data_IF_806331849065
#
_entry.id   IF_806331849065
#
_cell.length_a   1.000
_cell.length_b   1.000
_cell.length_c   1.000
_cell.angle_alpha   90.00
_cell.angle_beta   90.00
_cell.angle_gamma   90.00
#
_symmetry.space_group_name_H-M   'P 1'
#
loop_
_entity.id
_entity.type
_entity.pdbx_description
1 polymer ?
#
# COMPACT_ATOMS: atom_id res chain seq x y z
N UNK A 1 -15.73 -58.75 -24.90
CA UNK A 1 -14.81 -58.01 -23.68
C UNK A 1 -15.47 -56.69 -23.94
N UNK A 2 -16.22 -55.78 -23.16
CA UNK A 2 -16.43 -54.83 -22.77
C UNK A 2 -15.32 -54.22 -22.44
N UNK A 3 -14.59 -53.08 -22.55
CA UNK A 3 -13.36 -52.05 -21.74
C UNK A 3 -14.28 -50.99 -21.81
N UNK A 4 -14.70 -51.21 -20.21
CA UNK A 4 -14.95 -49.47 -19.43
C UNK A 4 -13.84 -48.80 -19.53
N UNK A 5 -14.55 -47.57 -20.04
CA UNK A 5 -13.45 -46.22 -20.15
C UNK A 5 -14.15 -45.43 -19.02
N UNK A 6 -13.00 -45.65 -18.05
CA UNK A 6 -13.46 -44.64 -16.61
C UNK A 6 -12.59 -43.04 -16.82
N UNK A 7 -13.82 -42.37 -17.84
CA UNK A 7 -13.60 -40.54 -17.68
C UNK A 7 -13.25 -40.55 -16.47
N UNK A 8 -12.15 -40.05 -16.17
CA UNK A 8 -11.73 -39.14 -14.45
C UNK A 8 -12.22 -37.42 -14.93
N UNK A 9 -13.38 -37.40 -15.00
CA UNK A 9 -13.97 -35.84 -14.27
C UNK A 9 -12.73 -35.08 -13.27
N UNK A 10 -11.41 -34.74 -13.89
CA UNK A 10 -11.02 -34.03 -13.13
C UNK A 10 -12.22 -32.29 -12.93
N UNK A 11 -12.69 -32.25 -11.92
CA UNK A 11 -13.61 -31.06 -11.74
C UNK A 11 -12.01 -29.64 -11.18
N UNK A 12 -12.18 -29.56 -12.46
CA UNK A 12 -10.99 -27.81 -12.00
C UNK A 12 -12.22 -26.84 -11.01
N UNK A 13 -12.05 -27.23 -9.73
CA UNK A 13 -12.32 -26.28 -8.74
C UNK A 13 -11.48 -24.71 -9.26
N UNK A 14 -13.10 -23.91 -9.73
CA UNK A 14 -11.90 -22.23 -9.82
C UNK A 14 -11.73 -22.15 -8.04
N UNK A 15 -10.16 -22.36 -7.82
CA UNK A 15 -9.33 -21.51 -6.57
C UNK A 15 -10.25 -20.37 -6.39
N UNK A 16 -11.30 -20.24 -5.74
CA UNK A 16 -11.45 -18.82 -5.35
C UNK A 16 -10.51 -18.69 -4.25
N UNK A 17 -10.07 -17.39 -4.91
CA UNK A 17 -8.80 -16.68 -4.42
C UNK A 17 -9.76 -15.61 -2.99
N UNK A 18 -10.02 -16.48 -2.15
CA UNK A 18 -10.87 -15.62 -1.00
C UNK A 18 -10.01 -14.22 -0.59
N UNK A 19 -10.43 -13.18 -0.38
CA UNK A 19 -9.27 -12.41 -0.15
C UNK A 19 -8.75 -12.00 1.71
N UNK A 20 -7.70 -11.99 0.93
CA UNK A 20 -7.24 -12.51 2.48
C UNK A 20 -7.24 -10.89 3.36
N UNK A 21 -8.22 -10.85 3.98
CA UNK A 21 -9.11 -9.31 4.82
C UNK A 21 -7.81 -9.31 5.91
N UNK A 22 -7.32 -8.44 6.33
CA UNK A 22 -6.62 -8.07 7.36
C UNK A 22 -7.56 -8.47 8.54
N UNK A 23 -7.21 -9.28 9.23
CA UNK A 23 -7.47 -9.43 11.06
C UNK A 23 -6.72 -8.79 11.91
N UNK A 24 -7.08 -7.72 11.85
CA UNK A 24 -6.68 -6.59 12.90
C UNK A 24 -6.40 -7.49 14.72
N UNK A 25 -6.84 -8.45 15.24
CA UNK A 25 -6.08 -8.97 16.23
C UNK A 25 -4.99 -10.08 16.37
N UNK A 26 -5.28 -11.03 15.31
CA UNK A 26 -4.46 -11.66 14.64
C UNK A 26 -3.16 -10.91 14.30
N UNK A 27 -3.25 -10.39 13.48
CA UNK A 27 -2.21 -9.19 13.02
C UNK A 27 -1.48 -8.70 14.42
N UNK A 28 -2.14 -7.90 15.43
CA UNK A 28 -1.51 -7.36 16.51
C UNK A 28 -1.00 -8.41 17.64
N UNK A 29 -1.41 -9.51 17.48
CA UNK A 29 -1.26 -10.65 18.54
C UNK A 29 0.12 -11.23 17.54
N UNK A 30 0.00 -11.78 16.59
CA UNK A 30 1.23 -12.14 15.89
C UNK A 30 2.24 -11.39 15.66
N UNK A 31 2.39 -9.84 15.49
CA UNK A 31 3.08 -9.44 14.99
C UNK A 31 3.88 -8.93 16.54
N UNK A 32 3.34 -8.69 17.51
CA UNK A 32 3.92 -7.99 18.80
C UNK A 32 4.21 -9.17 19.76
N UNK A 33 4.35 -10.61 19.23
CA UNK A 33 4.89 -11.46 20.32
C UNK A 33 6.38 -11.76 19.93
N UNK A 34 7.18 -11.81 20.49
CA UNK A 34 8.79 -12.20 19.94
C UNK A 34 8.77 -13.83 19.95
N UNK A 35 7.95 -14.50 20.14
CA UNK A 35 8.28 -15.90 19.99
C UNK A 35 7.46 -16.41 18.62
N UNK A 36 7.08 -15.41 18.16
CA UNK A 36 5.89 -15.74 16.99
C UNK A 36 6.76 -15.11 15.49
N UNK A 37 6.56 -16.52 14.64
CA UNK A 37 7.46 -16.53 13.54
C UNK A 37 7.27 -14.79 12.80
N UNK A 38 6.14 -14.75 13.06
CA UNK A 38 5.79 -13.31 12.57
C UNK A 38 5.97 -11.88 13.13
N UNK A 39 6.90 -12.50 14.04
CA UNK A 39 7.34 -11.10 14.84
C UNK A 39 7.81 -9.65 13.89
N UNK A 40 7.20 -8.80 14.26
CA UNK A 40 7.42 -7.36 13.29
C UNK A 40 8.79 -6.85 12.65
N UNK A 41 9.19 -7.29 14.27
CA UNK A 41 11.04 -6.21 14.57
C UNK A 41 12.05 -7.42 13.37
N UNK A 42 11.70 -8.92 13.59
CA UNK A 42 12.37 -9.79 12.99
C UNK A 42 12.27 -10.06 11.37
N UNK A 43 10.93 -9.79 10.49
CA UNK A 43 10.34 -9.78 9.45
C UNK A 43 10.76 -8.34 9.13
N UNK A 44 11.00 -7.41 9.52
CA UNK A 44 11.32 -5.85 9.26
C UNK A 44 13.07 -6.04 8.92
N UNK A 45 13.69 -6.58 10.08
CA UNK A 45 15.05 -6.76 9.80
C UNK A 45 15.55 -7.66 8.17
N UNK A 46 14.89 -8.89 8.40
CA UNK A 46 14.97 -9.27 7.08
C UNK A 46 14.44 -8.90 5.95
N UNK A 47 13.78 -8.26 5.93
CA UNK A 47 13.29 -7.12 4.71
C UNK A 47 14.00 -6.18 4.32
N UNK A 48 14.50 -5.47 5.21
CA UNK A 48 15.98 -4.00 5.54
C UNK A 48 17.35 -5.10 4.86
N UNK A 49 17.30 -6.07 4.88
CA UNK A 49 18.79 -7.18 4.57
C UNK A 49 18.11 -7.70 3.02
N UNK A 50 16.99 -6.88 2.68
CA UNK A 50 16.81 -7.71 1.09
C UNK A 50 16.41 -9.02 1.05
N UNK A 51 16.02 -9.65 2.05
CA UNK A 51 15.79 -11.25 2.03
C UNK A 51 14.66 -11.32 1.16
N UNK A 52 14.12 -12.06 0.49
CA UNK A 52 13.06 -12.73 0.04
C UNK A 52 11.56 -13.06 1.13
N UNK A 53 10.97 -13.00 1.37
CA UNK A 53 9.41 -13.20 1.92
C UNK A 53 8.99 -13.95 1.64
N UNK A 54 7.96 -14.36 2.04
CA UNK A 54 6.77 -15.15 1.69
C UNK A 54 5.88 -14.49 1.68
N UNK A 55 4.12 -14.99 1.36
CA UNK A 55 3.24 -14.00 0.50
C UNK A 55 2.83 -13.63 2.16
N UNK A 56 2.62 -14.63 3.36
CA UNK A 56 2.33 -14.50 4.51
C UNK A 56 3.05 -13.89 4.92
N UNK A 57 4.26 -13.60 5.15
CA UNK A 57 5.10 -12.92 6.21
C UNK A 57 5.03 -11.46 5.31
N UNK A 58 5.21 -11.34 4.13
CA UNK A 58 4.70 -10.01 3.97
C UNK A 58 3.29 -9.42 4.51
N UNK A 59 2.17 -10.18 4.37
CA UNK A 59 0.62 -10.11 5.32
C UNK A 59 1.30 -9.03 6.28
N UNK A 60 1.51 -10.20 7.08
CA UNK A 60 1.95 -9.80 8.61
C UNK A 60 2.98 -8.74 8.89
N UNK A 61 4.25 -8.52 7.78
CA UNK A 61 4.89 -7.45 8.02
C UNK A 61 4.37 -6.36 7.27
N UNK A 62 3.55 -6.29 6.24
CA UNK A 62 2.43 -4.83 5.85
C UNK A 62 1.54 -4.33 6.95
N UNK A 63 0.85 -5.31 7.31
CA UNK A 63 -0.24 -4.52 7.81
C UNK A 63 0.16 -4.81 9.71
N UNK A 64 0.97 -5.58 10.34
CA UNK A 64 1.95 -4.82 11.16
C UNK A 64 2.54 -3.79 11.63
N UNK A 65 2.88 -3.47 10.42
CA UNK A 65 3.24 -2.29 10.42
C UNK A 65 2.56 -0.97 11.60
N UNK A 66 1.50 -0.52 10.92
CA UNK A 66 0.46 -0.23 11.58
C UNK A 66 0.47 -0.34 13.00
N UNK A 67 0.92 -0.90 13.73
CA UNK A 67 1.34 -0.97 15.50
C UNK A 67 2.52 -0.63 15.59
N UNK A 68 3.31 -0.24 14.86
CA UNK A 68 4.28 0.60 15.64
C UNK A 68 4.54 1.63 15.52
N UNK A 69 5.15 2.22 16.81
CA UNK A 69 5.56 3.45 17.16
C UNK A 69 5.93 4.32 16.21
N UNK A 70 6.47 4.27 14.94
CA UNK A 70 7.02 5.24 14.21
C UNK A 70 6.18 4.55 12.91
N UNK A 71 4.75 4.52 13.05
CA UNK A 71 3.72 4.38 11.72
C UNK A 71 3.12 5.64 11.63
N UNK A 72 3.26 6.75 10.86
CA UNK A 72 2.91 7.96 10.80
C UNK A 72 2.67 8.84 9.51
N UNK A 73 1.58 7.81 8.69
CA UNK A 73 0.60 7.54 8.05
C UNK A 73 0.46 9.51 7.43
N UNK A 74 0.17 10.26 8.64
CA UNK A 74 -0.07 11.62 8.48
C UNK A 74 1.10 12.66 8.31
N UNK A 75 2.34 12.22 8.55
CA UNK A 75 3.90 13.26 8.59
C UNK A 75 3.95 13.47 6.97
N UNK A 76 4.72 13.99 6.80
CA UNK A 76 5.00 14.72 5.38
C UNK A 76 6.67 13.97 5.29
N UNK A 77 6.95 13.61 4.67
CA UNK A 77 8.26 12.63 3.69
C UNK A 77 8.75 13.93 2.60
N UNK A 78 9.89 14.62 3.14
CA UNK A 78 10.66 16.07 2.29
C UNK A 78 10.90 15.17 1.24
N UNK A 79 11.57 14.05 1.53
CA UNK A 79 12.75 13.20 0.89
C UNK A 79 11.83 12.50 -0.68
N UNK A 80 10.33 12.36 -0.54
CA UNK A 80 9.75 11.81 -1.45
C UNK A 80 9.43 13.05 -2.57
N UNK A 81 9.37 14.46 -1.78
CA UNK A 81 9.05 15.59 -2.26
C UNK A 81 10.14 15.70 -3.59
N UNK A 82 11.21 15.26 -2.92
CA UNK A 82 12.72 15.39 -3.80
C UNK A 82 13.20 14.52 -4.49
N UNK A 83 12.48 13.43 -4.20
CA UNK A 83 12.30 12.19 -5.32
C UNK A 83 11.63 12.23 -6.47
N UNK A 84 10.19 12.89 -6.09
CA UNK A 84 9.63 13.11 -7.42
C UNK A 84 10.37 14.55 -8.17
N UNK A 85 10.30 15.64 -7.52
CA UNK A 85 10.91 16.64 -8.47
C UNK A 85 12.70 16.16 -9.20
N UNK A 86 13.15 15.07 -8.57
CA UNK A 86 14.40 14.68 -9.44
C UNK A 86 13.73 13.77 -10.67
N UNK A 87 13.34 12.88 -10.48
CA UNK A 87 12.34 11.93 -11.83
C UNK A 87 11.88 12.87 -13.10
N UNK A 88 11.38 14.10 -12.59
CA UNK A 88 10.99 14.32 -13.36
C UNK A 88 11.31 15.32 -14.07
N UNK A 89 12.36 15.45 -13.63
CA UNK A 89 13.81 16.51 -14.12
C UNK A 89 14.67 15.54 -15.01
N UNK A 90 14.83 13.99 -14.95
CA UNK A 90 15.72 13.46 -15.55
C UNK A 90 15.20 12.68 -17.00
N UNK A 91 15.99 12.51 -18.04
CA UNK A 91 15.76 11.83 -19.25
C UNK A 91 16.06 10.20 -18.38
N UNK A 92 15.06 9.80 -18.47
CA UNK A 92 15.53 8.01 -17.94
C UNK A 92 16.31 7.10 -18.96
N UNK A 93 16.41 7.44 -19.79
CA UNK A 93 16.81 6.64 -20.86
C UNK A 93 18.54 7.17 -21.32
N UNK A 94 18.56 7.76 -20.59
CA UNK A 94 19.76 8.94 -20.62
C UNK A 94 20.51 8.77 -18.99
N UNK A 95 20.15 8.30 -17.89
CA UNK A 95 19.93 8.04 -16.74
C UNK A 95 21.48 7.48 -16.15
N UNK A 96 22.70 8.45 -15.50
CA UNK A 96 24.15 7.55 -15.14
C UNK A 96 24.12 7.23 -14.05
N UNK A 97 25.17 6.65 -13.97
CA UNK A 97 25.51 6.01 -12.72
C UNK A 97 25.16 7.11 -11.39
N UNK A 98 25.63 8.51 -11.49
CA UNK A 98 25.86 9.52 -10.88
C UNK A 98 23.99 9.95 -10.46
N UNK A 99 23.25 9.39 -11.48
CA UNK A 99 22.20 9.85 -11.01
C UNK A 99 21.27 8.62 -10.77
N UNK A 100 21.16 7.35 -10.56
CA UNK A 100 21.35 6.47 -9.64
C UNK A 100 21.20 6.72 -8.62
N UNK A 101 23.07 6.86 -8.03
CA UNK A 101 23.46 7.04 -7.13
C UNK A 101 22.82 7.88 -5.60
N UNK A 102 22.26 9.39 -6.78
CA UNK A 102 21.78 10.41 -5.99
C UNK A 102 20.12 9.84 -5.89
N UNK A 103 19.49 8.47 -6.86
CA UNK A 103 18.38 8.80 -6.79
C UNK A 103 17.70 7.59 -5.50
N UNK A 104 19.15 6.44 -5.43
CA UNK A 104 19.25 5.55 -3.92
C UNK A 104 19.51 6.33 -2.93
N UNK A 105 19.79 7.22 -2.83
CA UNK A 105 20.68 8.27 -1.49
C UNK A 105 18.79 8.53 -1.11
N UNK A 106 17.96 9.41 -2.10
CA UNK A 106 16.74 9.77 -1.74
C UNK A 106 15.84 9.09 -1.45
N UNK A 107 15.86 7.69 -2.33
CA UNK A 107 15.09 6.49 -1.80
C UNK A 107 15.16 5.96 -0.88
N UNK A 108 16.19 6.43 -0.08
CA UNK A 108 16.38 5.65 1.52
C UNK A 108 16.18 6.09 2.06
N UNK A 109 16.09 7.34 2.54
CA UNK A 109 15.88 8.32 3.28
C UNK A 109 14.30 8.70 3.30
N UNK A 110 13.44 8.36 1.94
CA UNK A 110 11.95 8.30 1.71
C UNK A 110 11.43 7.50 2.49
N UNK A 111 12.27 5.74 2.11
CA UNK A 111 11.72 4.54 2.90
C UNK A 111 11.91 4.73 4.52
N UNK A 112 12.67 5.24 4.82
CA UNK A 112 12.82 5.57 6.78
C UNK A 112 11.26 6.16 6.99
N UNK A 113 10.67 7.10 6.43
CA UNK A 113 9.27 7.60 6.74
C UNK A 113 7.98 6.32 6.05
N UNK A 114 8.45 5.60 4.96
CA UNK A 114 7.40 4.61 4.40
C UNK A 114 8.43 3.60 3.81
N UNK A 115 8.37 2.39 4.46
CA UNK A 115 9.35 1.51 4.21
C UNK A 115 8.66 0.28 3.01
N UNK A 116 7.46 0.74 2.74
CA UNK A 116 6.37 0.01 1.67
C UNK A 116 5.59 0.30 0.79
N UNK A 117 6.73 2.04 0.48
CA UNK A 117 6.24 2.69 -0.75
C UNK A 117 6.28 2.41 -1.92
N UNK A 118 5.27 1.45 -2.80
CA UNK A 118 5.90 1.10 -4.10
C UNK A 118 6.47 1.66 -4.88
N UNK A 119 5.83 3.03 -5.25
CA UNK A 119 6.47 4.18 -6.07
C UNK A 119 8.08 4.17 -5.65
N UNK A 120 8.81 4.37 -4.35
CA UNK A 120 9.97 4.13 -4.03
C UNK A 120 10.69 2.95 -4.11
N UNK A 121 9.95 2.11 -3.93
CA UNK A 121 10.64 0.73 -4.26
C UNK A 121 10.68 0.42 -6.23
N UNK A 122 10.06 1.06 -6.62
CA UNK A 122 9.81 1.14 -7.95
C UNK A 122 10.88 1.87 -8.74
N UNK A 123 11.58 2.84 -7.55
CA UNK A 123 12.90 3.86 -8.14
C UNK A 123 13.80 3.01 -7.67
N UNK A 124 13.96 2.51 -6.61
CA UNK A 124 15.16 1.55 -6.09
C UNK A 124 15.69 0.20 -7.64
N UNK A 125 14.66 0.06 -8.06
CA UNK A 125 14.56 -0.95 -9.47
C UNK A 125 15.32 -0.62 -10.02
N UNK A 126 14.96 0.96 -10.58
CA UNK A 126 15.16 1.49 -11.69
C UNK A 126 16.29 1.67 -11.29
N UNK A 127 16.96 2.65 -10.18
CA UNK A 127 18.40 2.92 -9.93
C UNK A 127 19.12 1.53 -9.97
N UNK A 128 19.63 0.74 -9.33
CA UNK A 128 20.05 -0.10 -9.23
C UNK A 128 20.34 -1.06 -10.67
N UNK A 129 18.79 -0.91 -11.51
CA UNK A 129 19.15 -1.40 -12.98
C UNK A 129 19.93 -0.60 -13.78
N UNK A 130 19.94 0.59 -13.38
CA UNK A 130 21.27 1.57 -14.51
C UNK A 130 22.36 1.16 -14.00
N UNK A 131 22.59 1.23 -12.34
CA UNK A 131 24.36 0.79 -12.13
C UNK A 131 24.26 -0.61 -12.68
N UNK A 132 23.71 -1.44 -13.03
CA UNK A 132 23.67 -2.76 -13.74
C UNK A 132 23.78 -3.88 -12.27
N UNK A 133 23.31 -3.68 -11.40
CA UNK A 133 23.35 -4.24 -10.06
C UNK A 133 22.14 -4.99 -10.05
N UNK A 134 22.54 -6.25 -10.64
CA UNK A 134 21.37 -7.07 -10.78
C UNK A 134 20.82 -7.95 -9.70
N UNK A 135 21.81 -7.94 -8.87
CA UNK A 135 21.07 -8.87 -7.67
C UNK A 135 20.17 -7.81 -6.63
N UNK A 136 20.60 -6.37 -6.32
CA UNK A 136 20.04 -5.79 -5.76
C UNK A 136 18.29 -5.27 -6.31
N UNK A 137 18.65 -5.12 -7.46
CA UNK A 137 17.36 -4.90 -8.60
C UNK A 137 16.60 -5.65 -8.78
N UNK A 138 16.62 -7.20 -8.64
CA UNK A 138 15.84 -7.94 -8.17
C UNK A 138 14.85 -8.07 -7.22
N UNK A 139 16.11 -7.77 -6.14
CA UNK A 139 15.41 -8.04 -4.86
C UNK A 139 13.90 -7.04 -4.15
N UNK A 140 15.01 -5.64 -4.98
CA UNK A 140 13.89 -4.40 -4.79
C UNK A 140 12.36 -4.86 -5.88
N UNK A 141 12.56 -5.33 -6.56
CA UNK A 141 11.42 -5.41 -7.65
C UNK A 141 10.71 -6.47 -6.66
N UNK A 142 11.15 -7.95 -6.13
CA UNK A 142 10.69 -8.73 -5.14
C UNK A 142 10.19 -8.17 -4.19
N UNK A 143 10.68 -7.08 -3.31
CA UNK A 143 9.85 -6.26 -2.32
C UNK A 143 8.40 -5.62 -2.78
N UNK A 144 8.81 -5.00 -4.38
CA UNK A 144 7.67 -3.94 -4.77
C UNK A 144 6.32 -4.86 -4.88
N UNK A 145 7.19 -6.71 -5.78
CA UNK A 145 5.68 -7.74 -6.08
C UNK A 145 4.66 -7.92 -4.33
N UNK A 146 5.93 -8.34 -3.86
CA UNK A 146 5.48 -8.70 -2.63
C UNK A 146 3.99 -7.76 -1.49
N UNK A 147 4.97 -6.24 -1.80
CA UNK A 147 3.46 -5.25 -0.82
C UNK A 147 2.11 -4.94 -1.69
N UNK A 148 2.58 -5.29 -3.49
CA UNK A 148 1.27 -4.63 -4.12
C UNK A 148 0.41 -5.93 -4.21
N UNK A 149 0.94 -7.38 -4.16
CA UNK A 149 0.49 -8.32 -3.96
C UNK A 149 -0.32 -8.58 -2.62
N UNK A 150 0.08 -8.11 -2.02
CA UNK A 150 -0.22 -8.14 -0.47
C UNK A 150 -1.53 -7.15 0.29
N UNK A 151 -1.12 -5.88 -0.99
CA UNK A 151 -2.27 -4.75 -0.77
C UNK A 151 -3.57 -5.32 -1.89
N UNK A 152 -3.53 -5.59 -2.95
CA UNK A 152 -4.02 -6.56 -3.96
C UNK A 152 -4.81 -7.47 -3.38
N UNK A 153 -4.23 -8.74 -2.89
CA UNK A 153 -5.01 -9.88 -2.27
C UNK A 153 -5.82 -9.85 -0.92
N UNK A 154 -5.84 -8.11 -0.36
CA UNK A 154 -6.96 -7.87 0.79
C UNK A 154 -8.19 -7.73 0.35
N UNK A 155 -8.37 -7.50 -0.61
CA UNK A 155 -9.78 -7.04 -1.57
C UNK A 155 -9.82 -6.92 -2.51
N UNK A 156 -11.08 -6.68 -3.79
CA UNK A 156 -11.11 -7.20 -4.94
C UNK A 156 -10.96 -5.78 -5.69
N UNK A 157 -11.40 -4.78 -4.47
CA UNK A 157 -11.58 -3.23 -4.87
C UNK A 157 -12.86 -2.90 -5.81
N UNK A 158 -13.64 -3.80 -6.18
CA UNK A 158 -14.62 -3.76 -7.07
C UNK A 158 -16.18 -2.68 -6.25
N UNK A 159 -16.01 -3.33 -4.85
CA UNK A 159 -16.77 -2.31 -4.47
C UNK A 159 -16.75 -1.89 -3.09
N UNK A 160 -17.44 -1.10 -1.95
CA UNK A 160 -16.94 -0.71 -0.52
C UNK A 160 -16.93 -2.00 0.19
N UNK A 161 -18.08 -3.05 0.08
CA UNK A 161 -17.83 -4.14 0.52
C UNK A 161 -16.34 -4.65 0.70
N UNK A 162 -15.95 -4.96 -0.38
CA UNK A 162 -14.63 -5.41 -0.75
C UNK A 162 -13.27 -4.41 -0.84
N UNK A 163 -13.09 -3.43 -0.11
CA UNK A 163 -11.77 -2.16 -0.27
C UNK A 163 -10.41 -3.50 -0.13
N UNK A 164 -9.76 -2.87 -1.44
CA UNK A 164 -8.11 -3.17 -0.99
C UNK A 164 -7.91 -2.61 0.25
N UNK A 165 -7.13 -3.09 1.26
CA UNK A 165 -6.52 -2.16 2.35
C UNK A 165 -5.07 -1.83 2.29
N UNK A 166 -5.45 -0.35 2.36
CA UNK A 166 -4.19 0.32 2.76
C UNK A 166 -3.09 1.26 3.83
N UNK A 167 -2.33 1.36 3.74
CA UNK A 167 -1.43 1.98 5.43
C UNK A 167 -1.02 3.71 4.45
N UNK A 168 -0.84 3.77 3.60
CA UNK A 168 -0.10 4.43 3.33
C UNK A 168 -1.46 5.67 2.42
N UNK A 169 -1.47 6.97 2.46
CA UNK A 169 -2.69 7.26 1.26
C UNK A 169 -1.96 7.12 -0.41
N UNK A 170 -0.89 7.23 -0.30
CA UNK A 170 -0.12 6.75 -2.13
C UNK A 170 -0.03 5.99 -2.41
N UNK A 171 -0.58 4.51 -1.60
CA UNK A 171 -0.30 3.64 -1.75
C UNK A 171 -1.52 3.12 -2.88
N UNK A 172 -2.47 3.59 -2.58
CA UNK A 172 -4.34 3.23 -3.42
C UNK A 172 -3.71 3.98 -4.34
N UNK A 173 -3.42 5.02 -4.86
CA UNK A 173 -2.74 5.50 -6.60
C UNK A 173 -1.84 4.72 -6.62
N UNK A 174 -0.49 4.39 -5.96
CA UNK A 174 0.46 3.16 -6.54
C UNK A 174 0.04 1.87 -7.25
N UNK A 175 -0.83 1.61 -6.19
CA UNK A 175 -1.37 -0.21 -6.69
C UNK A 175 -2.70 0.09 -7.69
N UNK A 176 -3.08 1.57 -8.23
CA UNK A 176 -3.98 1.78 -9.35
C UNK A 176 -2.94 1.68 -10.59
N UNK A 177 -1.67 2.59 -10.68
CA UNK A 177 -0.97 2.71 -11.71
C UNK A 177 0.18 1.47 -11.77
N UNK A 178 0.56 0.27 -11.19
CA UNK A 178 0.93 -1.17 -11.11
C UNK A 178 -0.07 -1.52 -12.26
N UNK A 179 -1.42 -1.14 -12.27
CA UNK A 179 -2.46 -2.09 -13.53
C UNK A 179 -2.18 -1.53 -14.38
N UNK A 180 -1.62 -0.61 -14.88
CA UNK A 180 -1.42 -0.02 -15.94
C UNK A 180 -2.15 1.08 -16.25
N UNK A 181 -3.04 1.59 -15.57
CA UNK A 181 -4.27 2.37 -15.53
C UNK A 181 -4.05 3.87 -14.62
N UNK A 182 -4.34 4.60 -15.30
CA UNK A 182 -4.36 6.31 -15.23
C UNK A 182 -5.92 7.07 -13.77
N UNK A 183 -5.35 7.34 -13.01
CA UNK A 183 -6.42 7.28 -11.69
C UNK A 183 -6.66 9.35 -12.10
N UNK A 184 -7.67 9.29 -11.37
CA UNK A 184 -8.90 10.70 -11.38
C UNK A 184 -8.31 10.71 -9.63
N UNK A 185 -8.58 11.90 -8.84
CA UNK A 185 -8.70 12.72 -7.52
C UNK A 185 -9.95 11.14 -6.74
N UNK A 186 -9.20 11.23 -5.75
CA UNK A 186 -9.84 9.94 -4.60
C UNK A 186 -11.43 10.79 -3.99
N UNK A 187 -12.14 9.98 -4.33
CA UNK A 187 -13.91 10.57 -4.01
C UNK A 187 -14.06 9.93 -2.57
N UNK A 188 -14.55 10.89 -1.22
CA UNK A 188 -14.08 9.81 0.09
C UNK A 188 -16.54 9.66 -0.31
N UNK A 189 -16.82 7.79 -0.10
CA UNK A 189 -17.62 7.20 -0.10
C UNK A 189 -18.06 7.02 1.21
N UNK A 190 -17.29 6.22 2.20
CA UNK A 190 -18.12 6.44 3.17
C UNK A 190 -16.62 6.87 5.04
N UNK A 191 -17.35 6.30 5.77
CA UNK A 191 -16.25 7.20 6.84
C UNK A 191 -14.77 6.97 6.49
N UNK A 192 -14.55 5.42 6.19
CA UNK A 192 -13.08 4.53 5.73
C UNK A 192 -12.80 4.08 4.76
N UNK A 193 -13.96 4.84 3.69
CA UNK A 193 -13.75 4.08 2.35
C UNK A 193 -13.52 5.21 0.80
N UNK A 194 -12.77 4.95 0.42
CA UNK A 194 -12.50 6.01 -0.45
C UNK A 194 -12.79 5.21 -2.14
N UNK A 195 -12.88 5.88 -2.74
CA UNK A 195 -13.04 5.23 -4.59
C UNK A 195 -12.39 6.06 -4.90
N UNK A 196 -11.53 5.33 -5.75
CA UNK A 196 -10.62 6.43 -7.31
C UNK A 196 -10.81 5.41 -8.19
N UNK A 197 -11.68 6.33 -9.01
CA UNK A 197 -11.85 6.76 -10.37
C UNK A 197 -10.78 6.58 -11.04
N UNK A 198 -11.21 5.74 -12.64
CA UNK A 198 -10.13 5.50 -13.85
C UNK A 198 -10.03 6.65 -14.25
N UNK A 199 -9.40 7.01 -15.50
CA UNK A 199 -9.09 7.92 -16.42
C UNK A 199 -10.31 7.49 -17.49
N UNK A 200 -10.02 6.30 -18.05
CA UNK A 200 -10.39 5.47 -18.68
C UNK A 200 -10.96 3.93 -18.21
N UNK A 201 -12.24 3.17 -18.20
CA UNK A 201 -12.54 2.63 -17.55
C UNK A 201 -12.23 1.37 -18.30
N UNK A 202 -11.32 -0.21 -17.67
CA UNK A 202 -10.69 -1.00 -18.09
C UNK A 202 -11.72 -2.10 -17.99
N UNK A 203 -11.54 -2.73 -19.66
CA UNK A 203 -12.64 -3.83 -19.90
C UNK A 203 -11.95 -5.41 -19.18
N UNK A 204 -12.59 -5.81 -18.72
CA UNK A 204 -12.68 -7.05 -18.12
C UNK A 204 -13.69 -7.97 -18.86
N UNK A 205 -13.34 -9.39 -18.58
CA UNK A 205 -14.53 -10.11 -19.58
C UNK A 205 -15.90 -9.92 -18.63
N UNK A 206 -16.39 -9.70 -17.84
CA UNK A 206 -17.39 -9.16 -17.17
C UNK A 206 -17.59 -8.62 -16.89
N UNK A 207 -17.50 -7.31 -17.85
CA UNK A 207 -17.74 -6.01 -18.00
C UNK A 207 -16.84 -4.99 -17.97
N UNK A 208 -16.99 -3.31 -17.21
CA UNK A 208 -16.00 -2.70 -17.02
C UNK A 208 -15.71 -2.08 -15.97
N UNK A 209 -14.30 -1.84 -15.30
CA UNK A 209 -14.09 -1.69 -13.84
C UNK A 209 -13.74 0.17 -14.09
N UNK A 210 -14.33 0.35 -13.40
CA UNK A 210 -14.58 2.38 -13.45
C UNK A 210 -13.64 2.78 -12.64
N UNK A 211 -13.22 2.12 -11.55
CA UNK A 211 -12.43 2.44 -10.09
C UNK A 211 -12.26 1.50 -9.32
N UNK A 212 -11.39 1.92 -7.87
CA UNK A 212 -11.14 0.96 -6.99
C UNK A 212 -11.62 1.59 -5.74
N UNK A 213 -11.56 0.96 -4.95
CA UNK A 213 -12.33 1.00 -3.29
C UNK A 213 -10.99 1.03 -2.62
N UNK A 214 -10.58 1.74 -1.70
CA UNK A 214 -9.56 1.01 -0.72
C UNK A 214 -10.22 1.86 0.44
N UNK A 215 -9.88 0.56 1.67
CA UNK A 215 -10.11 1.17 2.65
C UNK A 215 -8.85 2.05 3.50
N UNK A 216 -9.24 3.03 4.33
CA UNK A 216 -8.11 3.98 5.03
C UNK A 216 -8.15 4.36 6.57
N UNK A 217 -9.06 3.21 6.83
CA UNK A 217 -9.19 3.11 8.45
C UNK A 217 -8.57 3.12 9.52
N UNK A 218 -6.74 2.57 9.00
CA UNK A 218 -5.80 2.38 9.71
C UNK A 218 -4.92 3.83 9.97
N UNK A 219 -5.11 4.84 8.53
CA UNK A 219 -4.71 5.62 8.08
C UNK A 219 -5.46 7.03 9.06
N UNK A 220 -6.80 6.99 8.90
CA UNK A 220 -7.49 7.61 9.86
C UNK A 220 -7.26 7.21 11.29
N UNK A 221 -7.21 6.12 12.10
CA UNK A 221 -6.82 6.11 12.94
C UNK A 221 -6.23 6.56 14.00
N UNK A 222 -4.95 7.17 13.32
CA UNK A 222 -3.28 7.86 13.73
C UNK A 222 -3.85 9.10 13.13
N UNK A 223 -4.78 9.48 13.11
CA UNK A 223 -4.92 11.14 13.32
C UNK A 223 -4.15 11.74 14.69
N UNK A 224 -3.28 12.64 14.58
CA UNK A 224 -3.07 13.08 16.02
C UNK A 224 -4.05 13.87 16.43
N UNK A 225 -4.02 13.81 18.07
CA UNK A 225 -5.32 14.78 18.46
C UNK A 225 -5.72 16.18 18.58
N UNK A 226 -4.28 17.01 18.08
CA UNK A 226 -4.84 17.95 17.83
C UNK A 226 -5.34 18.48 16.47
N UNK A 227 -5.40 17.91 15.46
CA UNK A 227 -6.43 17.16 13.95
C UNK A 227 -7.78 17.11 14.66
N UNK A 228 -8.51 16.63 15.43
CA UNK A 228 -9.43 16.66 15.60
C UNK A 228 -9.76 18.24 16.25
N UNK A 229 -10.32 18.70 15.09
CA UNK A 229 -11.07 20.06 15.54
C UNK A 229 -11.58 19.98 15.99
N UNK A 230 -11.02 20.81 17.39
CA UNK A 230 -11.70 21.50 18.87
C UNK A 230 -12.23 22.57 17.99
N UNK A 231 -13.14 22.48 17.05
CA UNK A 231 -14.03 23.51 16.93
C UNK A 231 -14.55 23.89 18.35
N UNK A 232 -13.97 24.46 19.02
CA UNK A 232 -15.10 25.45 20.09
C UNK A 232 -16.27 25.51 19.45
N UNK A 233 -17.67 24.39 20.03
CA UNK A 233 -18.80 24.57 19.18
C UNK A 233 -18.77 25.57 19.73
N UNK A 234 -18.57 27.07 19.31
CA UNK A 234 -19.74 27.86 19.61
C UNK A 234 -21.22 27.41 18.44
N UNK A 235 -21.74 27.65 19.80
CA UNK A 235 -23.35 27.61 19.16
C UNK A 235 -23.79 29.16 18.76
N UNK A 236 -23.37 29.29 17.71
CA UNK A 236 -23.75 30.61 16.78
C UNK A 236 -24.60 30.28 16.28
N UNK A 237 -25.61 30.42 16.56
CA UNK A 237 -27.45 30.26 16.27
C UNK A 237 -27.59 31.70 15.94
N UNK A 238 -27.36 32.32 14.73
CA UNK A 238 -27.88 33.79 14.38
C UNK A 238 -27.01 35.08 15.05
N UNK A 239 -25.73 34.92 15.30
CA UNK A 239 -24.93 35.48 15.87
C UNK A 239 -25.02 36.16 17.52
N UNK A 240 -25.71 35.15 17.77
CA UNK A 240 -26.05 35.59 18.88
C UNK A 240 -24.95 35.27 20.17
N UNK A 241 -24.39 36.39 21.33
CA UNK A 241 -23.37 36.04 22.03
C UNK A 241 -23.90 34.67 22.56
N UNK A 242 -22.55 33.92 23.32
CA UNK A 242 -23.04 32.85 23.91
C UNK A 242 -23.08 33.58 25.63
N UNK A 243 -24.22 33.34 26.58
CA UNK A 243 -24.60 33.09 27.25
C UNK A 243 -23.64 33.11 28.57
N UNK A 244 -22.96 33.48 29.71
CA UNK A 244 -22.50 33.39 30.27
C UNK A 244 -23.63 33.11 31.96
N UNK A 245 -23.62 31.66 31.78
CA UNK A 245 -24.17 31.40 33.56
C UNK A 245 -23.25 31.71 34.54
N UNK A 246 -23.58 32.81 35.37
CA UNK A 246 -22.62 32.84 36.84
C UNK A 246 -23.08 31.37 37.59
#
# INVERSE_FOLDING_TARGET
MMRKIFILLLFLLPTLAWAKVPDEDDILRKTMDNESPYYHSSLMMRYKNLERLSEEEYHYLYYGYAYQDHYAPMATNPALENLYATMSNLDVDKATKKDAEYIISLCTEALDKDPFSPTVLNMMVFAYGTMADKEKEQAYFYHLQGILETIKSSGDGRSEKYPMHILMFSHAVDVVSSMGVASKRAEIVSRNVEYIPLVEPRKVPDGKIKGFYFDYSRIYRNKPDEVTFKKKRTWQFNNLKPREYK
#
